data_IF_343718505176
#
_entry.id   IF_343718505176
#
_cell.length_a   1.000
_cell.length_b   1.000
_cell.length_c   1.000
_cell.angle_alpha   90.00
_cell.angle_beta   90.00
_cell.angle_gamma   90.00
#
_symmetry.space_group_name_H-M   'P 1'
#
loop_
_entity.id
_entity.type
_entity.pdbx_description
1 polymer ?
#
# COMPACT_ATOMS: atom_id res chain seq x y z
N UNK A 1 -40.38 28.63 40.01
CA UNK A 1 -40.65 27.30 39.32
C UNK A 1 -39.43 27.13 38.31
N UNK A 2 -39.07 28.04 37.55
CA UNK A 2 -37.91 28.09 36.46
C UNK A 2 -37.04 27.42 36.96
N UNK A 3 -36.55 28.08 37.85
CA UNK A 3 -35.02 27.69 38.47
C UNK A 3 -34.82 25.91 39.06
N UNK A 4 -35.82 25.06 39.29
CA UNK A 4 -35.50 23.87 39.61
C UNK A 4 -35.82 23.08 38.48
N UNK A 5 -36.26 23.67 37.15
CA UNK A 5 -35.82 23.17 36.03
C UNK A 5 -34.90 22.49 35.00
N UNK A 6 -34.04 24.29 35.05
CA UNK A 6 -33.05 24.45 34.77
C UNK A 6 -31.96 23.47 35.69
N UNK A 7 -31.83 23.21 37.02
CA UNK A 7 -31.06 22.53 37.90
C UNK A 7 -31.25 20.81 37.52
N UNK A 8 -32.36 20.46 37.21
CA UNK A 8 -32.88 19.23 36.88
C UNK A 8 -31.58 18.64 35.18
N UNK A 9 -32.22 19.68 34.43
CA UNK A 9 -31.10 19.22 33.46
C UNK A 9 -29.91 19.26 33.25
N UNK A 10 -29.20 20.25 34.13
CA UNK A 10 -28.06 20.08 34.50
C UNK A 10 -27.41 18.58 34.79
N UNK A 11 -27.95 18.00 35.79
CA UNK A 11 -27.67 17.09 36.51
C UNK A 11 -28.57 15.86 35.84
N UNK A 12 -28.97 15.82 34.76
CA UNK A 12 -29.46 15.13 33.81
C UNK A 12 -27.97 14.81 32.59
N UNK A 13 -27.82 15.80 32.34
CA UNK A 13 -26.65 16.37 31.32
C UNK A 13 -25.06 15.72 32.25
N UNK A 14 -24.89 15.80 32.87
CA UNK A 14 -23.41 15.44 33.38
C UNK A 14 -22.73 13.77 33.17
N UNK A 15 -23.99 12.67 33.68
CA UNK A 15 -23.65 11.40 33.01
C UNK A 15 -23.39 10.98 31.99
N UNK A 16 -23.99 12.09 30.81
CA UNK A 16 -23.97 11.92 29.63
C UNK A 16 -22.46 12.39 29.12
N UNK A 17 -21.75 13.90 29.99
CA UNK A 17 -20.72 13.81 29.75
C UNK A 17 -19.36 13.25 30.12
N UNK A 18 -19.68 12.83 31.36
CA UNK A 18 -18.60 11.62 31.78
C UNK A 18 -18.64 10.26 30.68
N UNK A 19 -19.60 10.12 30.20
CA UNK A 19 -19.66 8.47 29.32
C UNK A 19 -19.17 9.28 28.05
N UNK A 20 -19.33 10.56 27.33
CA UNK A 20 -18.94 11.04 26.18
C UNK A 20 -16.98 11.09 26.46
N UNK A 21 -16.54 11.51 26.92
CA UNK A 21 -15.26 11.59 27.39
C UNK A 21 -14.48 10.29 27.31
N UNK A 22 -14.77 9.35 27.90
CA UNK A 22 -14.41 8.21 27.97
C UNK A 22 -14.41 7.30 27.06
N UNK A 23 -15.73 7.67 25.78
CA UNK A 23 -15.90 7.02 24.39
C UNK A 23 -14.39 7.70 23.83
N UNK A 24 -14.54 8.93 23.86
CA UNK A 24 -13.23 10.07 22.65
C UNK A 24 -11.43 8.90 22.98
N UNK A 25 -11.50 8.95 24.32
CA UNK A 25 -10.53 8.21 24.70
C UNK A 25 -10.46 6.35 24.21
N UNK A 26 -12.10 6.02 24.55
CA UNK A 26 -11.39 4.34 23.53
C UNK A 26 -11.56 4.24 21.78
N UNK A 27 -12.21 5.38 21.39
CA UNK A 27 -12.44 5.83 19.79
C UNK A 27 -10.75 6.10 19.14
N UNK A 28 -10.00 7.09 20.40
CA UNK A 28 -8.86 7.45 19.52
C UNK A 28 -7.63 6.41 20.05
N UNK A 29 -7.88 5.34 21.19
CA UNK A 29 -7.43 4.52 21.63
C UNK A 29 -7.49 2.88 20.57
N UNK A 30 -8.61 2.78 19.90
CA UNK A 30 -9.32 2.26 18.58
C UNK A 30 -8.29 2.41 17.56
N UNK A 31 -8.60 3.91 17.17
CA UNK A 31 -7.70 4.25 15.70
C UNK A 31 -6.69 4.06 15.90
N UNK A 32 -5.81 4.30 17.00
CA UNK A 32 -4.55 4.14 17.23
C UNK A 32 -3.81 2.76 17.05
N UNK A 33 -4.64 1.72 17.76
CA UNK A 33 -4.35 0.10 17.64
C UNK A 33 -4.79 -0.04 16.23
N UNK A 34 -5.99 0.62 15.17
CA UNK A 34 -6.06 -0.06 13.88
C UNK A 34 -4.80 0.66 13.07
N UNK A 35 -4.50 1.74 13.21
CA UNK A 35 -3.61 2.34 12.79
C UNK A 35 -1.93 1.54 12.76
N UNK A 36 -2.05 1.04 14.08
CA UNK A 36 -0.38 0.20 13.99
C UNK A 36 -0.71 -1.47 13.66
N UNK A 37 -1.98 -1.96 13.40
CA UNK A 37 -2.53 -2.83 13.32
C UNK A 37 -1.94 -3.49 11.58
N UNK A 38 -2.41 -1.91 10.90
CA UNK A 38 -2.75 -1.51 9.38
C UNK A 38 -0.84 -1.75 9.19
N UNK A 39 -0.16 -0.60 9.63
CA UNK A 39 1.68 -0.65 9.67
C UNK A 39 2.25 -1.85 9.62
N UNK A 40 1.96 -2.28 11.04
CA UNK A 40 2.15 -3.99 10.67
C UNK A 40 2.25 -5.26 10.00
N UNK A 41 0.87 -5.00 9.58
CA UNK A 41 0.25 -5.90 8.21
C UNK A 41 1.55 -5.25 7.17
N UNK A 42 1.46 -4.04 6.58
CA UNK A 42 1.99 -3.78 6.00
C UNK A 42 3.22 -3.47 5.65
N UNK A 43 4.16 -3.57 7.24
CA UNK A 43 5.18 -3.98 7.06
C UNK A 43 5.75 -5.81 6.77
N UNK A 44 5.03 -6.60 7.53
CA UNK A 44 4.96 -8.22 7.06
C UNK A 44 4.96 -7.94 5.40
N UNK A 45 3.79 -7.72 4.96
CA UNK A 45 3.62 -7.74 3.21
C UNK A 45 5.27 -7.21 2.81
N UNK A 46 5.56 -6.08 3.07
CA UNK A 46 6.72 -5.64 2.76
C UNK A 46 7.97 -6.46 2.79
N UNK A 47 7.91 -6.92 3.93
CA UNK A 47 9.04 -8.09 4.41
C UNK A 47 9.00 -9.31 3.57
N UNK A 48 8.12 -10.09 3.34
CA UNK A 48 7.44 -11.29 2.78
C UNK A 48 8.10 -11.00 1.24
N UNK A 49 7.33 -9.74 0.70
CA UNK A 49 7.83 -9.41 -0.80
C UNK A 49 9.17 -9.43 -0.75
N UNK A 50 10.09 -8.50 -0.29
CA UNK A 50 11.57 -8.36 -0.06
C UNK A 50 12.34 -9.34 0.33
N UNK A 51 11.68 -10.34 0.99
CA UNK A 51 12.16 -12.02 0.87
C UNK A 51 11.87 -12.52 -0.26
N UNK A 52 10.92 -13.04 -1.11
CA UNK A 52 10.50 -13.60 -2.37
C UNK A 52 11.45 -12.44 -3.01
N UNK A 53 11.35 -11.81 -3.19
CA UNK A 53 12.60 -10.81 -4.20
C UNK A 53 13.68 -11.49 -4.29
N UNK A 54 14.15 -11.53 -3.09
CA UNK A 54 15.72 -11.97 -2.75
C UNK A 54 15.94 -13.52 -2.77
N UNK A 55 14.83 -14.50 -2.77
CA UNK A 55 14.98 -15.69 -3.18
C UNK A 55 14.94 -15.83 -5.14
N UNK A 56 14.67 -15.18 -5.44
CA UNK A 56 14.42 -15.01 -6.88
C UNK A 56 14.33 -13.96 -7.50
N UNK A 57 15.68 -13.48 -8.21
CA UNK A 57 15.64 -11.93 -8.53
C UNK A 57 14.79 -11.85 -10.14
N UNK A 58 14.96 -12.92 -10.38
CA UNK A 58 14.57 -13.09 -11.78
C UNK A 58 12.78 -11.99 -12.18
N UNK A 59 12.15 -12.49 -10.52
CA UNK A 59 10.80 -11.79 -10.63
C UNK A 59 10.35 -10.68 -10.66
N UNK A 60 11.82 -10.18 -10.59
CA UNK A 60 12.14 -8.58 -10.21
C UNK A 60 11.86 -8.14 -11.89
N UNK A 61 12.10 -9.14 -12.87
CA UNK A 61 12.09 -8.58 -14.31
C UNK A 61 10.65 -8.27 -14.83
N UNK A 62 9.81 -9.00 -13.86
CA UNK A 62 8.18 -9.38 -14.06
C UNK A 62 7.50 -8.44 -13.78
N UNK A 63 7.99 -7.51 -12.79
CA UNK A 63 7.29 -6.38 -11.93
C UNK A 63 7.39 -5.36 -12.36
N UNK A 64 5.85 -4.58 -13.01
CA UNK A 64 5.63 -3.79 -13.67
C UNK A 64 5.06 -2.79 -12.58
N UNK A 65 5.08 -1.25 -12.65
CA UNK A 65 4.85 -0.89 -11.49
C UNK A 65 4.26 0.46 -12.02
N UNK A 66 3.37 1.05 -12.47
CA UNK A 66 2.40 2.21 -12.24
C UNK A 66 2.37 3.16 -11.75
N UNK A 67 2.56 4.85 -11.84
CA UNK A 67 2.44 4.93 -10.82
C UNK A 67 1.34 6.53 -11.71
N UNK A 68 0.83 7.03 -10.87
CA UNK A 68 -0.23 8.50 -11.34
C UNK A 68 -0.28 9.50 -10.59
N UNK A 69 -0.14 10.77 -11.91
CA UNK A 69 0.26 11.57 -10.86
C UNK A 69 -0.46 12.73 -11.48
N UNK A 70 -1.07 14.16 -10.86
CA UNK A 70 -1.41 15.19 -11.49
C UNK A 70 -0.48 16.21 -11.56
N UNK A 71 -0.23 16.63 -12.99
CA UNK A 71 0.59 17.69 -13.45
C UNK A 71 0.24 19.01 -12.98
N UNK A 72 1.11 19.79 -12.08
CA UNK A 72 0.83 21.08 -11.34
C UNK A 72 0.68 22.01 -12.60
N UNK A 73 1.40 22.04 -13.24
CA UNK A 73 1.78 22.91 -14.80
C UNK A 73 2.84 24.21 -13.56
N UNK A 74 3.23 23.67 -12.91
CA UNK A 74 4.33 24.39 -11.89
C UNK A 74 5.62 24.19 -12.34
N UNK A 75 6.23 24.12 -13.69
CA UNK A 75 7.38 23.32 -14.04
C UNK A 75 7.86 22.73 -13.08
N UNK A 76 7.73 21.66 -11.75
CA UNK A 76 8.69 20.69 -11.33
C UNK A 76 7.76 19.81 -11.17
N UNK A 77 8.42 18.54 -10.98
CA UNK A 77 7.85 17.36 -10.78
C UNK A 77 7.30 17.24 -9.16
N UNK A 78 8.41 17.75 -8.34
CA UNK A 78 8.14 18.00 -7.20
C UNK A 78 6.68 18.72 -6.72
N UNK A 79 6.01 19.36 -7.30
CA UNK A 79 5.04 19.81 -6.82
C UNK A 79 3.92 19.29 -7.72
N UNK A 80 4.09 17.55 -8.39
CA UNK A 80 2.95 17.31 -8.70
C UNK A 80 2.10 16.30 -7.65
N UNK A 81 0.93 16.43 -7.75
CA UNK A 81 0.37 15.79 -7.01
C UNK A 81 -0.10 14.08 -7.19
N UNK A 82 0.79 13.31 -6.14
CA UNK A 82 0.25 11.86 -6.54
C UNK A 82 -1.14 11.51 -6.39
N UNK A 83 -1.66 10.67 -6.96
CA UNK A 83 -3.12 10.52 -7.43
C UNK A 83 -3.11 8.76 -6.70
N UNK A 84 -2.14 7.82 -7.26
CA UNK A 84 -2.27 6.61 -6.57
C UNK A 84 -1.35 5.46 -7.60
N UNK A 85 -0.84 4.66 -7.05
CA UNK A 85 -0.07 3.73 -7.69
C UNK A 85 -0.61 2.29 -7.83
N UNK A 86 -0.11 1.23 -9.29
CA UNK A 86 -0.41 0.05 -9.11
C UNK A 86 0.64 -0.70 -9.45
N UNK A 87 0.71 -1.85 -9.23
CA UNK A 87 1.82 -3.13 -9.28
C UNK A 87 1.02 -4.26 -9.96
N UNK A 88 1.70 -4.92 -10.79
CA UNK A 88 1.21 -5.98 -11.44
C UNK A 88 2.53 -6.79 -12.10
N UNK A 89 2.46 -8.09 -11.42
CA UNK A 89 3.45 -9.19 -12.35
C UNK A 89 2.95 -9.57 -13.94
N UNK A 90 3.83 -8.93 -14.49
CA UNK A 90 3.81 -9.68 -16.06
C UNK A 90 4.41 -11.01 -16.08
N UNK A 91 3.11 -11.70 -17.32
CA UNK A 91 3.54 -13.16 -17.38
C UNK A 91 4.48 -13.22 -18.69
N UNK A 92 6.28 -13.06 -18.56
CA UNK A 92 6.76 -12.73 -19.75
C UNK A 92 7.52 -14.25 -19.68
N UNK A 93 7.38 -15.29 -20.73
CA UNK A 93 8.01 -16.39 -20.58
C UNK A 93 9.35 -16.53 -21.83
N UNK A 94 10.43 -16.82 -21.54
CA UNK A 94 11.68 -17.00 -22.43
C UNK A 94 11.49 -17.56 -24.11
N UNK A 95 11.04 -16.93 -24.86
CA UNK A 95 10.58 -17.52 -25.63
C UNK A 95 9.30 -17.28 -26.53
N UNK A 96 8.23 -17.14 -25.79
CA UNK A 96 7.13 -16.96 -26.32
C UNK A 96 6.59 -15.24 -26.68
N UNK A 97 6.22 -14.89 -27.48
CA UNK A 97 5.71 -13.79 -27.88
C UNK A 97 4.25 -13.58 -26.75
N UNK A 98 4.16 -12.54 -26.36
CA UNK A 98 2.87 -12.07 -25.15
C UNK A 98 2.00 -10.62 -25.83
N UNK A 99 0.61 -11.13 -25.63
CA UNK A 99 0.31 -9.73 -25.50
C UNK A 99 -1.12 -9.51 -24.65
N UNK A 100 -0.82 -9.20 -23.49
CA UNK A 100 -1.67 -8.53 -22.35
C UNK A 100 -2.24 -7.70 -22.00
N UNK A 101 -4.13 -7.41 -22.00
CA UNK A 101 -4.60 -6.25 -21.56
C UNK A 101 -4.52 -6.84 -20.22
N UNK A 102 -4.51 -5.18 -19.49
CA UNK A 102 -4.47 -5.30 -17.95
C UNK A 102 -5.70 -3.61 -17.37
N UNK A 103 -5.96 -4.10 -16.25
CA UNK A 103 -7.06 -3.64 -15.74
C UNK A 103 -6.64 -3.27 -13.94
N UNK A 104 -5.86 -2.46 -13.82
CA UNK A 104 -4.66 -2.49 -12.43
C UNK A 104 -6.07 -1.22 -11.90
N UNK A 105 -6.45 -1.50 -10.47
CA UNK A 105 -7.12 -0.96 -9.55
C UNK A 105 -5.67 -0.11 -8.62
N UNK A 106 -6.07 1.43 -8.79
CA UNK A 106 -5.24 2.33 -8.07
C UNK A 106 -4.97 2.08 -6.68
N UNK A 107 -4.07 2.24 -5.95
CA UNK A 107 -3.73 1.88 -4.60
C UNK A 107 -3.09 2.74 -4.01
N UNK A 108 -3.61 3.57 -2.63
CA UNK A 108 -3.29 4.41 -2.16
C UNK A 108 -1.75 4.51 -1.48
N UNK A 109 -1.13 5.62 -1.58
CA UNK A 109 0.52 5.39 -1.10
C UNK A 109 0.56 6.54 0.09
N UNK A 110 -0.12 6.69 0.86
CA UNK A 110 0.10 7.80 2.10
C UNK A 110 1.86 7.95 2.19
N UNK A 111 2.92 7.32 1.88
CA UNK A 111 4.48 8.60 2.09
C UNK A 111 3.70 9.27 0.86
N UNK A 112 3.49 9.20 -0.21
CA UNK A 112 3.35 10.19 -1.17
C UNK A 112 2.59 11.22 -1.56
N UNK A 113 1.36 10.82 -0.73
CA UNK A 113 0.17 11.82 -0.54
C UNK A 113 -0.77 11.72 -0.17
N UNK A 114 -1.36 12.32 0.70
CA UNK A 114 -2.73 12.54 1.49
C UNK A 114 -4.13 12.34 0.76
N UNK A 115 -3.75 12.17 -0.78
CA UNK A 115 -5.24 11.81 -1.46
C UNK A 115 -5.83 10.58 -1.34
N UNK A 116 -6.80 10.14 -1.12
CA UNK A 116 -7.83 9.25 -0.93
C UNK A 116 -7.94 8.23 -2.93
N UNK A 117 -6.80 7.98 -2.83
CA UNK A 117 -6.72 7.08 -4.38
C UNK A 117 -7.92 6.49 -4.85
N UNK A 118 -8.33 6.49 -5.73
CA UNK A 118 -9.72 6.08 -6.30
C UNK A 118 -9.10 5.71 -8.03
N UNK A 119 -9.73 4.62 -8.81
CA UNK A 119 -9.87 4.32 -10.05
C UNK A 119 -9.24 2.98 -10.57
N UNK A 120 -9.35 2.90 -11.68
CA UNK A 120 -8.60 2.12 -12.56
C UNK A 120 -7.58 2.19 -13.51
N UNK A 121 -6.28 1.83 -13.82
CA UNK A 121 -5.73 2.11 -14.83
C UNK A 121 -5.76 0.78 -16.14
N UNK A 122 -5.90 0.88 -17.16
CA UNK A 122 -6.41 0.21 -18.53
C UNK A 122 -4.79 0.49 -19.30
N UNK A 123 -4.07 -0.73 -19.42
CA UNK A 123 -2.80 -0.69 -20.39
C UNK A 123 -2.53 -2.14 -21.09
N UNK A 124 -2.20 -1.91 -21.81
CA UNK A 124 -1.70 -3.31 -22.47
C UNK A 124 0.00 -3.53 -22.51
N UNK A 125 0.76 -4.85 -22.99
CA UNK A 125 1.77 -5.03 -22.96
C UNK A 125 1.81 -6.08 -23.99
N UNK A 126 3.27 -5.67 -24.99
CA UNK A 126 3.36 -6.86 -25.46
C UNK A 126 4.90 -7.42 -25.34
N UNK A 127 5.02 -8.69 -25.70
CA UNK A 127 6.45 -8.88 -24.86
C UNK A 127 6.91 -9.46 -26.29
N UNK A 128 7.72 -9.25 -26.83
CA UNK A 128 8.71 -9.80 -28.27
C UNK A 128 10.02 -10.67 -28.01
N UNK A 129 10.63 -11.80 -27.81
CA UNK A 129 11.56 -12.55 -27.69
C UNK A 129 12.36 -12.33 -28.32
N UNK A 130 13.96 -11.57 -28.00
CA UNK A 130 15.01 -11.94 -29.11
C UNK A 130 15.46 -13.30 -29.48
N UNK A 131 15.57 -13.35 -30.52
CA UNK A 131 15.67 -15.13 -31.01
C UNK A 131 16.71 -15.56 -31.18
N UNK A 132 18.08 -14.44 -30.87
CA UNK A 132 19.43 -14.67 -30.23
C UNK A 132 19.31 -15.29 -29.03
N UNK A 133 19.53 -16.65 -29.11
CA UNK A 133 20.11 -16.78 -27.25
C UNK A 133 21.56 -17.19 -27.28
N UNK A 134 21.77 -16.20 -26.20
CA UNK A 134 23.20 -16.19 -25.70
C UNK A 134 23.67 -16.93 -24.99
N UNK A 135 24.75 -17.85 -24.17
CA UNK A 135 24.95 -18.61 -23.54
C UNK A 135 24.77 -17.81 -22.26
N UNK A 136 24.34 -17.68 -20.82
CA UNK A 136 24.17 -17.01 -20.15
C UNK A 136 23.22 -15.88 -19.81
N UNK A 137 22.21 -15.77 -20.96
CA UNK A 137 21.30 -14.42 -20.67
C UNK A 137 19.54 -15.62 -20.50
N UNK A 138 19.02 -15.38 -19.87
CA UNK A 138 18.17 -15.70 -18.73
C UNK A 138 16.73 -15.41 -19.70
N UNK A 139 16.94 -13.69 -19.62
CA UNK A 139 15.59 -13.15 -20.76
C UNK A 139 16.27 -11.99 -21.33
N UNK A 140 16.05 -12.05 -22.70
CA UNK A 140 15.79 -11.04 -23.81
C UNK A 140 15.07 -11.39 -24.66
N UNK A 141 14.98 -9.98 -25.08
CA UNK A 141 13.68 -9.27 -25.59
C UNK A 141 13.27 -7.81 -25.47
N UNK A 142 12.26 -7.46 -26.27
CA UNK A 142 11.97 -6.17 -26.36
C UNK A 142 10.09 -5.91 -25.43
N UNK A 143 9.41 -5.43 -24.28
CA UNK A 143 8.84 -5.17 -24.06
C UNK A 143 8.26 -3.75 -24.24
N UNK A 144 7.06 -3.75 -25.05
CA UNK A 144 6.25 -2.73 -25.15
C UNK A 144 5.28 -2.27 -24.65
N UNK A 145 5.12 -1.28 -23.26
CA UNK A 145 3.76 -1.15 -22.72
C UNK A 145 3.10 0.42 -23.31
N UNK A 146 1.83 0.06 -23.60
CA UNK A 146 1.24 0.81 -24.55
C UNK A 146 0.14 1.61 -23.00
N UNK A 147 -0.09 2.37 -22.88
CA UNK A 147 -1.49 3.03 -21.56
C UNK A 147 -2.47 3.37 -22.44
N UNK A 148 -3.39 2.59 -21.97
CA UNK A 148 -5.17 2.78 -23.14
C UNK A 148 -5.59 3.99 -22.44
N UNK A 149 -6.17 3.98 -21.23
CA UNK A 149 -7.12 5.04 -20.48
C UNK A 149 -6.95 4.55 -18.76
N UNK A 150 -7.19 6.24 -17.90
CA UNK A 150 -7.96 5.87 -16.91
C UNK A 150 -9.10 5.69 -16.34
N UNK A 151 -10.14 5.89 -15.42
CA UNK A 151 -11.04 5.83 -14.91
C UNK A 151 -11.47 5.77 -13.43
N UNK A 152 -12.37 6.82 -13.04
CA UNK A 152 -12.68 7.12 -11.87
C UNK A 152 -11.22 7.59 -10.69
N UNK A 153 -10.24 8.22 -11.11
CA UNK A 153 -9.23 9.31 -10.78
C UNK A 153 -10.17 10.00 -10.13
N UNK A 154 -9.30 10.76 -8.84
CA UNK A 154 -10.29 10.88 -7.32
C UNK A 154 -9.95 12.66 -8.32
N UNK A 155 -10.59 13.49 -8.05
CA UNK A 155 -10.39 14.94 -8.49
C UNK A 155 -9.64 15.80 -7.21
N UNK A 156 -8.44 16.21 -7.66
CA UNK A 156 -7.28 16.64 -7.27
C UNK A 156 -7.24 18.06 -7.35
N UNK A 157 -7.75 18.70 -8.30
CA UNK A 157 -7.70 20.01 -8.69
C UNK A 157 -8.15 20.68 -7.59
N UNK A 158 -7.51 22.18 -6.98
CA UNK A 158 -8.28 23.26 -5.98
C UNK A 158 -8.39 24.11 -6.75
N UNK A 159 -8.75 24.13 -8.40
CA UNK A 159 -9.09 25.19 -8.85
C UNK A 159 -10.36 25.31 -8.75
N UNK A 160 -11.38 26.74 -8.09
CA UNK A 160 -12.34 26.61 -8.04
C UNK A 160 -12.99 26.85 -10.07
N UNK A 161 -13.81 26.28 -9.83
CA UNK A 161 -15.00 26.54 -11.12
C UNK A 161 -14.75 27.78 -12.03
N UNK A 162 -14.14 28.13 -13.09
CA UNK A 162 -13.93 29.53 -13.86
C UNK A 162 -15.39 29.74 -13.65
N UNK A 163 -15.51 30.85 -12.70
CA UNK A 163 -17.02 31.77 -12.94
C UNK A 163 -17.52 32.60 -13.96
N UNK A 164 -17.30 31.73 -15.35
CA UNK A 164 -18.06 31.58 -16.25
C UNK A 164 -18.12 30.47 -16.66
N UNK A 165 -18.06 29.79 -16.40
CA UNK A 165 -18.43 28.19 -17.02
C UNK A 165 -18.84 27.42 -15.49
N UNK A 166 -19.94 27.34 -15.37
CA UNK A 166 -20.45 26.65 -14.07
C UNK A 166 -20.80 24.96 -14.46
N UNK A 167 -19.74 24.54 -15.25
CA UNK A 167 -19.73 22.88 -15.80
C UNK A 167 -18.15 22.45 -16.02
N UNK A 168 -17.23 23.48 -15.88
CA UNK A 168 -15.97 22.57 -15.62
C UNK A 168 -15.45 21.86 -14.23
N UNK A 169 -15.69 20.87 -13.97
CA UNK A 169 -15.16 20.62 -12.94
C UNK A 169 -14.20 20.36 -13.01
N UNK A 170 -13.56 20.77 -11.24
CA UNK A 170 -12.07 20.04 -11.48
C UNK A 170 -11.48 18.63 -11.67
N UNK A 171 -10.96 18.68 -12.63
CA UNK A 171 -10.48 17.48 -13.93
C UNK A 171 -9.08 17.47 -13.12
N UNK A 172 -8.54 16.25 -12.68
CA UNK A 172 -6.93 16.10 -13.08
C UNK A 172 -6.31 16.18 -14.01
N UNK A 173 -5.02 16.89 -14.15
CA UNK A 173 -4.03 16.67 -15.30
C UNK A 173 -3.24 15.37 -15.44
N UNK A 174 -3.85 14.01 -15.36
CA UNK A 174 -2.75 12.97 -15.36
C UNK A 174 -1.60 12.79 -16.14
N UNK A 175 -0.80 12.38 -16.08
CA UNK A 175 0.20 11.23 -16.49
C UNK A 175 0.37 10.56 -15.70
N UNK A 176 1.25 9.49 -16.05
CA UNK A 176 1.74 7.82 -15.73
C UNK A 176 3.14 7.98 -16.24
N UNK A 177 3.82 7.76 -14.68
CA UNK A 177 5.24 6.70 -14.89
C UNK A 177 5.19 5.76 -14.41
N UNK A 178 5.87 4.50 -15.28
CA UNK A 178 6.14 3.17 -15.97
C UNK A 178 6.94 2.74 -15.11
N UNK A 179 7.49 2.34 -14.39
CA UNK A 179 8.57 1.56 -13.61
C UNK A 179 8.88 0.18 -14.16
N UNK A 180 9.58 -0.01 -14.58
CA UNK A 180 10.31 -1.57 -14.93
C UNK A 180 11.69 -1.92 -14.84
N UNK A 181 12.26 -3.14 -14.60
CA UNK A 181 13.78 -3.53 -14.38
C UNK A 181 13.90 -4.28 -15.49
N UNK A 182 14.55 -3.92 -16.22
CA UNK A 182 15.22 -4.47 -17.58
C UNK A 182 15.89 -5.46 -17.90
N UNK A 183 16.84 -4.62 -16.87
CA UNK A 183 18.66 -4.95 -16.76
C UNK A 183 18.60 -6.12 -15.35
N UNK A 184 19.57 -7.25 -16.08
CA UNK A 184 20.07 -8.05 -14.44
C UNK A 184 20.76 -6.64 -13.58
N UNK A 185 20.72 -7.26 -12.59
CA UNK A 185 21.18 -6.31 -11.10
C UNK A 185 23.01 -6.31 -11.61
N UNK A 186 23.77 -5.57 -11.16
CA UNK A 186 25.12 -5.04 -11.40
C UNK A 186 25.72 -6.13 -10.60
N UNK A 187 27.14 -6.16 -10.77
CA UNK A 187 27.86 -6.90 -9.95
C UNK A 187 28.05 -6.61 -8.58
N UNK A 188 27.23 -5.43 -8.10
CA UNK A 188 26.87 -5.14 -7.09
C UNK A 188 26.03 -5.69 -6.06
N UNK A 189 25.19 -6.26 -7.37
CA UNK A 189 23.31 -7.05 -6.82
C UNK A 189 22.68 -5.72 -7.04
N UNK A 190 22.66 -4.79 -7.06
CA UNK A 190 21.92 -3.24 -7.12
C UNK A 190 21.36 -3.50 -8.67
N UNK A 191 19.69 -3.41 -8.13
CA UNK A 191 18.78 -3.13 -9.22
C UNK A 191 18.73 -1.60 -10.25
N UNK A 192 18.67 -1.49 -11.42
CA UNK A 192 18.22 -0.06 -11.61
C UNK A 192 17.17 0.03 -12.52
N UNK A 193 16.08 0.43 -11.77
CA UNK A 193 14.66 0.89 -12.44
C UNK A 193 15.00 1.71 -13.98
N UNK A 194 14.19 1.42 -14.72
CA UNK A 194 14.07 2.09 -15.82
C UNK A 194 12.50 2.39 -15.47
N UNK A 195 12.50 4.03 -15.85
CA UNK A 195 11.36 4.77 -15.61
C UNK A 195 11.31 5.62 -17.42
N UNK A 196 10.01 5.75 -17.48
CA UNK A 196 9.41 6.42 -18.95
C UNK A 196 8.26 7.08 -18.24
N UNK A 197 7.67 8.18 -18.92
CA UNK A 197 6.95 9.13 -18.52
C UNK A 197 5.98 9.19 -19.71
N UNK A 198 4.79 9.46 -19.71
CA UNK A 198 3.62 9.36 -20.51
C UNK A 198 3.69 11.01 -20.39
N UNK A 199 2.28 11.22 -21.97
CA UNK A 199 2.18 12.84 -21.62
C UNK A 199 1.14 13.01 -20.99
N UNK A 200 1.23 14.01 -20.25
CA UNK A 200 -0.58 14.57 -19.44
C UNK A 200 -1.63 14.82 -20.28
N UNK A 201 -2.33 14.15 -19.75
CA UNK A 201 -4.01 14.58 -20.22
C UNK A 201 -4.65 15.54 -20.05
N UNK A 202 -5.24 16.40 -20.62
CA UNK A 202 -5.38 17.74 -19.82
C UNK A 202 -7.05 17.91 -19.78
N UNK A 203 -7.83 18.43 -18.49
CA UNK A 203 -9.10 18.55 -17.88
C UNK A 203 -9.80 17.45 -18.64
N UNK A 204 -9.24 15.93 -18.32
CA UNK A 204 -10.13 14.50 -18.61
C UNK A 204 -10.64 13.83 -17.28
N UNK A 205 -11.91 13.44 -17.56
CA UNK A 205 -12.38 12.71 -16.38
C UNK A 205 -12.31 10.95 -16.30
N UNK A 206 -11.65 11.38 -18.05
CA UNK A 206 -11.83 9.40 -18.46
C UNK A 206 -9.82 9.62 -19.70
N UNK A 207 -8.95 10.08 -18.57
CA UNK A 207 -7.71 10.55 -19.53
C UNK A 207 -7.16 9.01 -20.62
N UNK A 208 -7.59 9.15 -21.82
CA UNK A 208 -6.75 8.12 -22.39
C UNK A 208 -5.70 8.84 -23.40
N UNK A 209 -4.72 7.46 -23.27
CA UNK A 209 -3.40 7.94 -24.33
C UNK A 209 -3.63 7.18 -25.51
N UNK A 210 -3.31 8.11 -26.27
CA UNK A 210 -2.75 7.61 -27.76
C UNK A 210 -1.85 6.43 -28.12
N UNK A 211 -2.63 5.39 -28.76
CA UNK A 211 -1.89 4.01 -29.12
C UNK A 211 -0.65 4.76 -29.49
N UNK A 212 0.05 5.55 -30.12
CA UNK A 212 1.45 6.22 -30.30
C UNK A 212 2.20 6.30 -29.36
N UNK A 213 1.81 6.23 -28.33
CA UNK A 213 2.39 6.15 -27.51
C UNK A 213 3.42 5.29 -26.56
N UNK A 214 3.72 4.22 -27.62
CA UNK A 214 4.46 3.34 -26.71
C UNK A 214 5.42 3.41 -26.13
N UNK A 215 5.61 3.25 -25.00
CA UNK A 215 6.38 2.88 -23.80
C UNK A 215 7.85 1.73 -24.68
N UNK A 216 9.27 1.97 -24.68
CA UNK A 216 9.69 0.77 -25.39
C UNK A 216 11.08 0.76 -24.54
N UNK A 217 11.35 -0.99 -23.92
CA UNK A 217 11.70 -1.47 -23.13
C UNK A 217 12.71 -2.46 -23.11
N UNK A 218 13.79 -2.47 -23.91
CA UNK A 218 14.63 -3.54 -23.94
C UNK A 218 15.46 -4.23 -22.81
N UNK A 219 14.91 -5.64 -22.71
CA UNK A 219 14.92 -6.54 -21.34
C UNK A 219 16.59 -7.45 -21.75
N UNK A 220 17.05 -7.51 -20.92
CA UNK A 220 18.47 -8.05 -20.98
C UNK A 220 19.06 -8.47 -19.28
N UNK A 221 18.26 -9.79 -19.00
CA UNK A 221 18.89 -10.42 -17.87
C UNK A 221 19.57 -11.35 -18.11
N UNK A 222 20.70 -11.55 -17.17
CA UNK A 222 21.73 -12.62 -17.37
C UNK A 222 22.18 -13.54 -16.14
N UNK A 223 22.75 -14.72 -16.37
CA UNK A 223 22.77 -15.55 -14.95
C UNK A 223 23.64 -14.90 -14.00
N UNK A 224 24.78 -14.11 -14.69
CA UNK A 224 25.66 -13.61 -13.70
C UNK A 224 25.16 -12.35 -12.90
N UNK A 225 23.87 -11.72 -13.20
CA UNK A 225 23.53 -10.31 -12.90
C UNK A 225 22.46 -11.33 -11.55
N UNK A 226 21.77 -11.96 -11.79
CA UNK A 226 21.16 -12.53 -10.57
C UNK A 226 21.98 -13.33 -9.89
N UNK A 227 22.98 -14.24 -10.09
CA UNK A 227 24.17 -14.29 -8.54
C UNK A 227 24.56 -13.52 -8.10
N UNK A 228 24.94 -12.21 -8.60
CA UNK A 228 24.96 -11.05 -8.02
C UNK A 228 24.07 -10.45 -6.90
N UNK A 229 22.54 -10.46 -7.29
CA UNK A 229 21.74 -9.78 -6.40
C UNK A 229 21.40 -11.04 -5.20
N UNK A 230 21.88 -12.39 -6.00
CA UNK A 230 21.78 -13.24 -4.79
C UNK A 230 22.63 -13.43 -3.80
N UNK A 231 24.04 -12.93 -4.35
CA UNK A 231 25.07 -13.04 -3.53
C UNK A 231 25.26 -11.65 -2.35
N UNK A 232 24.37 -10.89 -3.05
CA UNK A 232 24.18 -9.39 -2.22
C UNK A 232 23.22 -9.26 -1.05
N UNK A 233 21.85 -9.97 -1.41
CA UNK A 233 21.16 -10.44 -0.38
C UNK A 233 21.73 -10.87 0.71
N UNK A 234 22.40 -12.08 0.27
CA UNK A 234 22.89 -13.32 1.65
C UNK A 234 23.57 -12.23 2.25
N UNK A 235 24.92 -11.26 1.49
CA UNK A 235 25.52 -10.27 2.54
C UNK A 235 25.24 -9.49 3.36
N UNK A 236 23.52 -9.21 3.00
CA UNK A 236 22.86 -8.27 3.80
C UNK A 236 21.82 -8.91 5.16
N UNK A 237 21.61 -9.90 5.14
CA UNK A 237 21.18 -11.40 5.83
C UNK A 237 22.23 -11.66 6.68
N UNK A 238 23.24 -11.13 6.56
CA UNK A 238 24.81 -12.19 6.97
C UNK A 238 25.06 -10.74 8.18
N UNK A 239 24.99 -9.94 7.22
CA UNK A 239 26.14 -8.78 8.37
C UNK A 239 27.02 -8.54 7.34
N UNK A 240 27.35 -7.49 6.74
CA UNK A 240 28.85 -7.30 6.44
C UNK A 240 30.17 -7.63 6.92
N UNK A 241 30.25 -8.04 8.24
CA UNK A 241 31.25 -8.52 9.08
C UNK A 241 31.28 -10.24 9.12
N UNK A 242 30.12 -10.47 9.00
CA UNK A 242 29.90 -12.14 8.78
C UNK A 242 31.02 -12.89 7.81
N UNK A 243 30.13 -11.85 6.48
CA UNK A 243 29.97 -12.22 5.24
C UNK A 243 31.94 -11.86 4.78
N UNK A 244 32.27 -10.76 5.31
CA UNK A 244 33.95 -11.18 4.55
C UNK A 244 34.72 -11.84 5.24
N UNK A 245 34.53 -12.22 6.37
CA UNK A 245 35.25 -13.53 6.78
C UNK A 245 35.33 -14.84 6.46
N UNK A 246 33.89 -15.23 6.10
CA UNK A 246 33.35 -15.75 5.05
C UNK A 246 34.45 -16.60 3.84
N UNK A 247 34.48 -14.92 3.37
CA UNK A 247 34.95 -15.20 1.63
C UNK A 247 36.19 -15.05 1.95
N UNK A 248 36.74 -14.46 2.46
CA UNK A 248 38.51 -14.43 2.71
C UNK A 248 39.36 -16.10 3.08
N UNK A 249 38.17 -16.78 3.62
CA UNK A 249 38.71 -18.38 4.00
C UNK A 249 39.28 -18.13 4.97
N UNK A 250 39.13 -17.32 6.21
CA UNK A 250 39.30 -17.36 7.38
C UNK A 250 38.93 -18.71 7.95
N UNK A 251 40.17 -20.05 8.32
CA UNK A 251 40.17 -20.92 8.91
C UNK A 251 39.60 -20.75 10.53
N UNK A 252 39.25 -19.46 10.64
CA UNK A 252 38.86 -18.99 12.41
C UNK A 252 37.29 -19.21 12.33
N UNK A 253 36.74 -19.08 11.05
CA UNK A 253 35.16 -18.82 11.25
C UNK A 253 34.31 -19.96 11.60
N UNK A 254 34.50 -21.37 11.08
CA UNK A 254 34.98 -22.24 11.66
C UNK A 254 34.77 -22.25 12.70
N UNK A 255 35.14 -21.78 14.15
CA UNK A 255 35.01 -21.65 15.54
C UNK A 255 33.33 -21.24 16.13
N UNK A 256 33.09 -20.21 15.58
CA UNK A 256 31.61 -19.58 15.49
C UNK A 256 30.75 -19.58 15.30
N UNK A 257 30.70 -19.79 13.66
CA UNK A 257 29.31 -20.32 13.36
C UNK A 257 29.47 -21.67 13.65
N UNK A 258 30.09 -22.99 13.94
CA UNK A 258 30.30 -24.15 14.47
C UNK A 258 29.44 -24.15 15.57
N UNK A 259 29.87 -22.91 16.58
CA UNK A 259 29.05 -22.86 17.66
C UNK A 259 27.76 -22.77 17.84
N UNK A 260 27.17 -21.99 16.66
CA UNK A 260 25.44 -21.63 16.90
C UNK A 260 25.49 -23.06 16.45
N UNK A 261 25.70 -23.58 14.79
CA UNK A 261 25.13 -24.54 14.15
C UNK A 261 24.25 -25.97 14.88
N UNK A 262 24.85 -26.53 15.75
CA UNK A 262 24.37 -27.29 16.65
C UNK A 262 23.28 -26.60 17.83
N UNK A 263 22.83 -25.20 17.72
CA UNK A 263 22.25 -24.65 18.07
C UNK A 263 20.98 -24.69 17.20
N UNK A 264 20.91 -23.91 15.94
CA UNK A 264 20.58 -24.40 15.21
C UNK A 264 19.91 -25.78 14.56
N UNK A 265 20.84 -26.77 14.45
CA UNK A 265 20.19 -27.96 14.45
C UNK A 265 19.24 -28.44 15.35
N UNK A 266 19.61 -27.94 17.10
CA UNK A 266 18.88 -28.58 17.96
C UNK A 266 17.03 -27.69 18.20
N UNK A 267 17.18 -26.57 17.50
CA UNK A 267 16.36 -25.85 17.59
C UNK A 267 15.32 -26.33 16.45
N UNK A 268 16.14 -26.79 14.76
CA UNK A 268 14.99 -27.13 13.57
C UNK A 268 14.89 -28.85 13.97
N UNK A 269 15.35 -29.94 15.02
CA UNK A 269 15.04 -30.97 15.51
C UNK A 269 13.55 -30.84 16.70
N UNK A 270 14.09 -29.38 17.33
CA UNK A 270 12.87 -29.35 17.86
C UNK A 270 11.53 -29.05 16.92
N UNK A 271 11.75 -27.86 16.21
CA UNK A 271 10.77 -27.65 15.23
C UNK A 271 10.38 -29.25 14.39
N UNK A 272 10.94 -30.16 14.13
CA UNK A 272 10.49 -31.30 13.52
C UNK A 272 9.60 -31.92 14.46
N UNK A 273 9.92 -32.30 15.85
CA UNK A 273 8.92 -32.89 16.81
C UNK A 273 7.74 -31.98 16.89
N UNK A 274 7.74 -30.65 17.06
CA UNK A 274 6.49 -29.88 16.99
C UNK A 274 5.73 -29.96 16.23
N UNK A 275 6.35 -30.58 14.28
CA UNK A 275 5.06 -30.43 13.42
C UNK A 275 4.26 -31.49 13.26
N UNK A 276 4.17 -32.45 13.91
CA UNK A 276 3.12 -33.71 13.66
C UNK A 276 1.97 -33.11 14.89
N UNK A 277 2.45 -32.51 15.84
CA UNK A 277 1.06 -32.12 16.74
C UNK A 277 0.80 -30.82 16.45
N UNK A 278 1.54 -29.97 15.81
CA UNK A 278 0.80 -28.63 14.97
C UNK A 278 -0.52 -29.30 13.81
N UNK A 279 0.19 -30.18 12.70
CA UNK A 279 -0.75 -31.04 11.93
C UNK A 279 -1.83 -31.78 12.70
N UNK A 280 -1.90 -31.88 13.95
CA UNK A 280 -2.61 -32.56 14.55
C UNK A 280 -4.02 -32.19 14.97
N UNK A 281 -3.28 -31.07 15.54
CA UNK A 281 -4.61 -30.00 16.36
C UNK A 281 -4.78 -28.99 14.87
N UNK A 282 -4.42 -28.60 14.13
CA UNK A 282 -5.16 -27.89 12.73
C UNK A 282 -6.13 -29.38 11.84
N UNK A 283 -5.79 -30.02 12.21
CA UNK A 283 -6.76 -31.45 11.74
C UNK A 283 -7.86 -31.40 12.75
N UNK A 284 -7.86 -31.45 13.81
CA UNK A 284 -8.55 -31.43 14.63
C UNK A 284 -9.68 -29.66 14.58
N UNK A 285 -8.97 -28.81 14.49
CA UNK A 285 -9.43 -27.82 14.52
C UNK A 285 -10.56 -27.38 12.92
N UNK A 286 -9.93 -28.22 11.85
CA UNK A 286 -10.60 -28.41 10.61
C UNK A 286 -11.94 -29.19 10.46
N UNK A 287 -11.94 -30.22 11.56
CA UNK A 287 -12.99 -31.48 11.64
C UNK A 287 -13.60 -30.55 12.65
N UNK A 288 -13.77 -30.14 14.17
CA UNK A 288 -14.36 -29.30 14.60
C UNK A 288 -15.59 -28.12 13.68
N UNK A 289 -14.34 -27.30 13.16
CA UNK A 289 -15.06 -26.31 12.29
C UNK A 289 -15.91 -27.14 10.93
N UNK A 290 -15.75 -27.76 10.65
CA UNK A 290 -16.45 -29.04 9.54
C UNK A 290 -17.92 -29.47 10.40
N UNK A 291 -17.92 -29.61 11.42
CA UNK A 291 -18.78 -30.26 12.36
C UNK A 291 -20.05 -28.74 12.83
N UNK A 292 -19.39 -28.16 13.26
CA UNK A 292 -20.15 -26.54 13.52
C UNK A 292 -20.61 -26.36 12.06
N UNK A 293 -20.51 -26.39 10.58
CA UNK A 293 -20.63 -25.62 9.67
C UNK A 293 -21.79 -26.92 9.39
N UNK A 294 -21.97 -28.19 9.68
CA UNK A 294 -22.57 -28.81 9.49
C UNK A 294 -23.92 -28.75 10.69
N UNK A 295 -23.79 -28.19 11.72
CA UNK A 295 -24.87 -28.50 13.00
C UNK A 295 -25.74 -27.40 12.56
N UNK A 296 -24.89 -26.03 11.83
CA UNK A 296 -25.58 -24.58 11.18
C UNK A 296 -26.28 -24.66 10.14
N UNK A 297 -25.97 -25.76 8.52
CA UNK A 297 -26.48 -25.64 7.82
C UNK A 297 -27.76 -26.65 8.30
N UNK A 298 -28.01 -27.58 9.12
CA UNK A 298 -29.56 -28.58 9.29
C UNK A 298 -29.88 -27.96 9.89
N UNK A 299 -30.10 -26.57 10.76
CA UNK A 299 -31.05 -25.41 10.87
C UNK A 299 -31.95 -24.61 9.90
N UNK A 300 -31.01 -24.32 8.51
CA UNK A 300 -31.62 -23.88 7.35
C UNK A 300 -32.76 -24.70 6.68
N UNK A 301 -33.56 -25.31 6.99
CA UNK A 301 -34.58 -27.10 6.79
C UNK A 301 -35.93 -26.52 7.70
N UNK A 302 -35.76 -26.32 9.61
CA UNK A 302 -36.69 -26.03 10.13
C UNK A 302 -37.33 -25.13 10.14
N UNK A 303 -38.66 -25.20 9.84
CA UNK A 303 -39.27 -23.72 10.01
C UNK A 303 -39.35 -22.82 11.27
N UNK A 304 -38.58 -21.40 11.41
CA UNK A 304 -38.47 -21.34 12.51
C UNK A 304 -39.39 -21.13 13.07
N UNK A 305 -40.24 -21.75 14.44
CA UNK A 305 -41.16 -21.22 15.43
C UNK A 305 -41.36 -19.79 15.37
N UNK A 306 -42.14 -19.44 15.22
CA UNK A 306 -42.42 -17.91 15.60
C UNK A 306 -41.63 -17.50 16.69
N UNK A 307 -40.89 -16.89 17.27
CA UNK A 307 -40.18 -16.40 18.56
C UNK A 307 -40.92 -15.57 19.01
N UNK A 308 -42.30 -15.96 19.59
CA UNK A 308 -42.96 -15.50 21.07
C UNK A 308 -42.24 -14.76 21.72
N UNK A 309 -41.92 -13.41 21.77
CA UNK A 309 -41.01 -12.22 22.31
C UNK A 309 -41.98 -12.27 23.74
N UNK A 310 -41.91 -12.94 24.85
CA UNK A 310 -42.49 -12.81 25.69
C UNK A 310 -42.17 -11.46 26.70
N UNK A 311 -42.75 -10.21 26.70
CA UNK A 311 -42.03 -9.18 26.71
C UNK A 311 -42.03 -9.02 28.49
N UNK A 312 -41.75 -9.82 29.48
CA UNK A 312 -41.59 -10.12 30.56
C UNK A 312 -40.98 -10.63 31.49
N UNK A 313 -40.05 -11.00 30.71
CA UNK A 313 -38.55 -11.83 30.95
C UNK A 313 -37.74 -10.62 31.37
N UNK A 314 -38.12 -10.66 33.14
CA UNK A 314 -37.23 -9.62 33.80
C UNK A 314 -35.55 -10.76 33.55
N UNK A 315 -33.94 -9.65 33.16
CA UNK A 315 -33.43 -9.34 33.44
C UNK A 315 -32.75 -10.80 35.02
N UNK A 316 -32.00 -11.94 34.25
CA UNK A 316 -31.37 -12.08 35.66
C UNK A 316 -30.36 -11.39 36.36
N UNK A 317 -30.06 -10.51 37.19
CA UNK A 317 -28.66 -9.72 37.86
C UNK A 317 -27.44 -10.47 37.87
N UNK A 318 -26.37 -10.00 37.45
CA UNK A 318 -25.04 -10.91 37.43
C UNK A 318 -24.91 -10.96 38.63
N UNK A 319 -24.16 -12.33 38.66
CA UNK A 319 -23.55 -12.51 40.34
C UNK A 319 -22.30 -12.08 40.52
N UNK A 320 -22.00 -11.37 40.97
CA UNK A 320 -20.37 -11.40 41.62
C UNK A 320 -19.30 -12.49 40.83
N UNK A 321 -18.60 -11.78 40.44
CA UNK A 321 -17.07 -12.29 40.45
C UNK A 321 -15.67 -11.42 41.48
N UNK A 322 -15.77 -12.66 41.87
CA UNK A 322 -14.85 -12.53 43.10
C UNK A 322 -13.54 -11.78 42.50
N UNK A 323 -13.04 -11.19 43.28
CA UNK A 323 -11.92 -10.36 43.53
C UNK A 323 -10.67 -11.30 43.51
N UNK A 324 -9.74 -11.49 42.82
CA UNK A 324 -8.53 -12.28 42.69
C UNK A 324 -7.00 -11.08 43.77
N UNK A 325 -6.86 -11.74 44.57
CA UNK A 325 -5.93 -11.14 45.57
C UNK A 325 -4.76 -10.68 44.85
N UNK A 326 -4.57 -8.96 45.01
CA UNK A 326 -3.04 -8.52 44.57
C UNK A 326 -1.84 -8.58 45.89
N UNK A 327 -0.76 -9.74 45.16
CA UNK A 327 0.21 -9.98 45.56
C UNK A 327 1.09 -8.53 45.73
N UNK A 328 1.30 -8.14 47.16
CA UNK A 328 2.40 -6.60 47.56
C UNK A 328 3.94 -7.57 46.80
N UNK A 329 4.44 -6.93 45.90
CA UNK A 329 5.87 -6.63 45.68
C UNK A 329 6.61 -5.61 46.58
N UNK A 330 7.77 -5.93 47.59
CA UNK A 330 7.97 -4.83 48.00
C UNK A 330 9.56 -4.72 47.12
N UNK A 331 10.05 -3.35 47.25
CA UNK A 331 10.99 -2.79 47.37
C UNK A 331 12.31 -3.45 46.79
N UNK A 332 13.03 -3.14 46.01
CA UNK A 332 14.61 -2.43 45.77
C UNK A 332 14.93 -0.67 45.52
N UNK A 333 15.45 -0.32 46.27
CA UNK A 333 16.09 0.91 45.99
C UNK A 333 17.64 -0.12 45.33
N UNK A 334 18.28 1.22 45.21
CA UNK A 334 19.52 1.52 44.43
C UNK A 334 19.26 2.03 43.13
N UNK A 335 19.94 3.23 42.74
CA UNK A 335 21.00 3.99 43.61
C UNK A 335 21.20 5.73 42.62
N UNK A 336 21.33 6.31 43.33
CA UNK A 336 21.36 7.81 42.90
C UNK A 336 22.70 8.27 42.72
N UNK A 337 23.37 8.41 41.54
CA UNK A 337 24.06 9.48 41.07
C UNK A 337 24.97 9.25 39.74
N UNK A 338 25.08 10.60 38.93
CA UNK A 338 25.38 10.96 38.22
C UNK A 338 24.66 11.46 36.50
N UNK A 339 25.25 13.04 36.56
CA UNK A 339 24.72 13.91 35.27
C UNK A 339 25.89 13.80 34.50
N UNK A 340 25.89 13.39 33.06
CA UNK A 340 26.15 15.28 32.61
C UNK A 340 25.36 15.46 31.26
N UNK A 341 25.80 16.99 30.82
CA UNK A 341 25.16 17.03 29.73
C UNK A 341 23.95 17.92 29.26
N UNK A 342 23.59 19.19 29.35
CA UNK A 342 22.78 19.67 28.72
C UNK A 342 23.01 20.07 27.29
N UNK A 343 22.38 19.70 26.71
CA UNK A 343 22.00 19.70 24.82
C UNK A 343 20.64 20.98 24.70
N UNK A 344 21.29 22.13 24.51
CA UNK A 344 20.05 23.25 24.16
C UNK A 344 19.32 23.23 23.02
N UNK A 345 17.82 23.01 22.91
CA UNK A 345 17.40 23.16 21.78
C UNK A 345 17.22 24.48 20.97
N UNK A 346 17.59 24.03 19.96
CA UNK A 346 17.43 25.36 18.92
C UNK A 346 15.89 26.04 18.82
N UNK A 347 15.93 26.92 18.55
CA UNK A 347 14.19 27.85 18.35
C UNK A 347 13.96 26.72 17.13
N UNK A 348 12.42 26.71 16.48
CA UNK A 348 11.80 26.38 16.03
C UNK A 348 10.93 27.78 15.24
N UNK A 349 11.03 28.30 13.81
CA UNK A 349 10.38 29.41 13.44
C UNK A 349 8.75 29.22 13.39
N UNK A 350 8.46 30.11 13.87
CA UNK A 350 6.54 30.69 13.92
C UNK A 350 6.22 30.95 12.32
N UNK A 351 5.51 30.34 12.06
CA UNK A 351 4.62 30.46 10.70
C UNK A 351 3.22 30.72 10.62
N UNK A 352 3.01 32.24 11.73
CA UNK A 352 1.87 32.55 11.33
C UNK A 352 1.21 32.89 10.00
N UNK A 353 0.26 32.33 10.42
CA UNK A 353 -0.60 32.38 9.18
C UNK A 353 -2.26 32.73 9.48
N UNK A 354 -2.91 33.84 9.62
CA UNK A 354 -4.27 34.50 10.38
C UNK A 354 -5.35 33.18 8.91
N UNK A 355 -5.96 32.63 9.32
CA UNK A 355 -7.12 32.06 8.47
C UNK A 355 -8.36 33.27 8.80
N UNK A 356 -8.81 33.60 7.45
CA UNK A 356 -9.99 34.62 7.70
C UNK A 356 -11.25 33.81 6.80
N UNK A 357 -11.97 33.39 7.50
CA UNK A 357 -13.69 32.57 7.11
C UNK A 357 -14.49 34.40 6.52
N UNK A 358 -14.83 33.79 5.43
CA UNK A 358 -15.42 35.05 4.50
C UNK A 358 -16.81 33.86 4.14
N UNK A 359 -18.45 34.05 4.59
CA UNK A 359 -19.22 33.82 4.57
C UNK A 359 -20.23 34.23 3.02
N UNK A 360 -20.44 33.34 2.20
CA UNK A 360 -21.05 33.82 0.96
C UNK A 360 -23.03 34.36 0.77
N UNK A 361 -22.69 35.54 0.05
CA UNK A 361 -23.92 36.11 0.09
C UNK A 361 -24.30 36.16 -1.42
N UNK A 362 -25.52 35.98 -1.87
CA UNK A 362 -26.65 36.57 -2.39
C UNK A 362 -26.35 36.95 -4.22
N UNK A 363 -26.70 35.61 -4.93
CA UNK A 363 -27.36 35.67 -6.05
C UNK A 363 -27.72 36.92 -6.85
N UNK A 364 -27.16 37.04 -7.64
CA UNK A 364 -28.15 38.11 -9.34
C UNK A 364 -27.98 37.54 -10.82
N UNK A 365 -28.55 37.93 -11.17
CA UNK A 365 -29.16 37.25 -12.59
C UNK A 365 -28.43 37.21 -13.76
N UNK A 366 -28.82 36.11 -14.80
CA UNK A 366 -28.19 36.30 -16.11
C UNK A 366 -28.59 37.45 -17.22
N UNK A 367 -27.96 37.43 -18.57
CA UNK A 367 -28.28 36.32 -19.17
C UNK A 367 -27.03 36.21 -20.53
N UNK A 368 -27.64 35.04 -20.85
CA UNK A 368 -27.13 35.21 -22.83
C UNK A 368 -26.14 34.97 -23.81
N UNK A 369 -25.65 34.21 -24.58
CA UNK A 369 -25.16 34.27 -26.06
C UNK A 369 -23.71 33.90 -26.10
N UNK A 370 -23.63 32.90 -26.97
CA UNK A 370 -24.12 32.36 -28.12
C UNK A 370 -23.31 31.38 -28.91
N UNK A 371 -23.59 30.62 -29.89
CA UNK A 371 -23.09 28.82 -29.87
C UNK A 371 -22.10 29.45 -31.50
N UNK A 372 -20.68 28.84 -31.68
CA UNK A 372 -20.70 28.49 -32.92
C UNK A 372 -20.11 27.75 -33.58
N UNK A 373 -20.53 26.66 -34.06
CA UNK A 373 -20.30 25.32 -34.32
C UNK A 373 -18.99 25.62 -35.81
N UNK A 374 -18.25 25.19 -35.83
CA UNK A 374 -17.52 25.08 -37.19
C UNK A 374 -17.08 24.14 -37.63
N UNK A 375 -17.51 22.72 -38.89
CA UNK A 375 -16.99 22.28 -39.27
C UNK A 375 -15.58 21.57 -40.20
N UNK A 376 -15.18 20.52 -40.26
CA UNK A 376 -13.92 19.75 -40.46
C UNK A 376 -13.87 19.90 -42.38
N UNK A 377 -12.90 20.18 -42.79
CA UNK A 377 -12.21 19.78 -43.76
C UNK A 377 -10.96 18.73 -43.93
N UNK A 378 -11.19 17.85 -44.29
CA UNK A 378 -11.23 17.09 -46.03
C UNK A 378 -9.34 17.17 -46.20
N UNK A 379 -9.21 15.91 -46.45
CA UNK A 379 -8.03 15.00 -47.32
C UNK A 379 -7.35 16.09 -48.44
N UNK A 380 -6.32 15.61 -48.60
CA UNK A 380 -5.96 15.25 -49.65
C UNK A 380 -4.59 14.47 -49.73
N UNK A 381 -4.47 13.45 -50.89
CA UNK A 381 -3.65 12.70 -51.17
C UNK A 381 -2.53 13.30 -52.70
N UNK A 382 -0.95 12.24 -52.24
CA UNK A 382 -0.50 12.33 -53.26
C UNK A 382 0.90 12.00 -53.20
N UNK A 383 1.93 11.16 -54.00
CA UNK A 383 2.21 10.23 -55.03
C UNK A 383 3.43 10.60 -55.33
N UNK A 384 3.76 9.48 -55.54
CA UNK A 384 5.32 8.94 -55.76
C UNK A 384 5.98 9.68 -56.82
N UNK A 385 7.76 9.63 -56.72
CA UNK A 385 8.30 9.93 -57.85
C UNK A 385 9.97 9.72 -57.28
#
# INVERSE_FOLDING_TARGET
>A
AGVCMIWSLCVIALPVGVIGSNFESVWEDYDSEKKAESEMRANESMMRRNMMASLDPLSHSMLLKIEVYHDSQMGSPDNDTFIGEAEAKMKIEPGEPVKVELALPLQENRSKSDVRSTGRVHLRYTWAPSAREQPGVLLHGQLLVTILRAEGLPQVDWKPPPLASARSHAYCDPYILVTVYPNSPSKDGVLTPKVEQSTTVFESKTPTWSESEEMSFGFCWTKDGVLAKRASAKRELLGKDVFQAVQEGCSGLDACLVDSLPQVAADLEEVRQACPDLFDEVRELKQATRALIAALSLTEGGAVPPLAVDPRARSPTPSSVSALPAEASAQRGCDEQSQPGGVQPSPRPETDAGFQFVVPGMITEEPSGEVKELDPATVSAGGPG
#
